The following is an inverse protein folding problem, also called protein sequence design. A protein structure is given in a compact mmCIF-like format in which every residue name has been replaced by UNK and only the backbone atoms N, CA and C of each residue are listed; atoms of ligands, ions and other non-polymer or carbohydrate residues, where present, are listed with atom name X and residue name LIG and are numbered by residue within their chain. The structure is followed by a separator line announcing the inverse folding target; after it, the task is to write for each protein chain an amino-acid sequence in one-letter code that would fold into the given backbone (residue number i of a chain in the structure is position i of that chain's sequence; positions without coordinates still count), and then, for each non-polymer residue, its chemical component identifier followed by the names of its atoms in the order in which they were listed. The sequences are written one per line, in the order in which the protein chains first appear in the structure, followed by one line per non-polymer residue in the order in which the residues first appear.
data_IF_929423780315
#
_entry.id   IF_929423780315
#
_cell.length_a   1.000
_cell.length_b   1.000
_cell.length_c   1.000
_cell.angle_alpha   90.00
_cell.angle_beta   90.00
_cell.angle_gamma   90.00
#
_symmetry.space_group_name_H-M   'P 1'
#
loop_
_entity.id
_entity.type
_entity.pdbx_description
1 polymer ?
#
# COMPACT_ATOMS: atom_id res chain seq x y z
N UNK A 1 -7.07 -21.46 -52.34
CA UNK A 1 -8.14 -22.13 -52.66
C UNK A 1 -7.91 -23.79 -52.27
N UNK A 2 -8.47 -24.25 -51.16
CA UNK A 2 -9.68 -25.55 -51.22
C UNK A 2 -9.16 -26.47 -51.88
N UNK A 3 -9.37 -27.73 -51.36
CA UNK A 3 -10.77 -28.23 -50.49
C UNK A 3 -10.34 -29.35 -49.26
N UNK A 4 -10.63 -29.74 -48.28
CA UNK A 4 -10.78 -30.51 -47.18
C UNK A 4 -10.91 -31.79 -47.69
N UNK A 5 -10.40 -33.50 -46.57
CA UNK A 5 -11.38 -34.10 -46.46
C UNK A 5 -11.80 -35.13 -46.78
N UNK A 6 -11.86 -36.45 -46.51
CA UNK A 6 -12.62 -37.67 -46.67
C UNK A 6 -12.55 -38.80 -46.18
N UNK A 7 -13.36 -39.17 -44.82
CA UNK A 7 -13.06 -40.50 -44.00
C UNK A 7 -12.91 -41.79 -44.63
N UNK A 8 -12.83 -42.98 -43.92
CA UNK A 8 -13.22 -44.26 -44.16
C UNK A 8 -13.46 -44.67 -42.93
N UNK A 9 -14.51 -45.95 -43.18
CA UNK A 9 -14.61 -46.38 -42.12
C UNK A 9 -14.28 -47.81 -41.69
N UNK A 10 -14.72 -48.25 -40.12
CA UNK A 10 -14.66 -49.23 -39.51
C UNK A 10 -14.50 -50.82 -40.30
N UNK A 11 -13.44 -51.61 -40.03
CA UNK A 11 -13.56 -53.13 -39.74
C UNK A 11 -13.74 -53.58 -38.62
N UNK A 12 -14.59 -54.67 -38.67
CA UNK A 12 -15.00 -55.72 -37.73
C UNK A 12 -14.29 -56.99 -37.90
N UNK A 13 -13.35 -57.93 -36.93
CA UNK A 13 -13.64 -59.53 -37.15
C UNK A 13 -13.12 -59.44 -35.55
N UNK A 14 -13.32 -60.51 -34.98
CA UNK A 14 -12.79 -61.10 -34.33
C UNK A 14 -12.52 -62.92 -34.55
N UNK A 15 -11.54 -63.48 -34.35
CA UNK A 15 -12.08 -64.17 -33.09
C UNK A 15 -10.89 -65.37 -32.60
N UNK A 16 -11.72 -65.88 -31.32
CA UNK A 16 -11.03 -67.06 -30.02
C UNK A 16 -9.63 -67.41 -30.49
N UNK A 17 -8.91 -67.89 -29.67
CA UNK A 17 -9.22 -67.91 -27.99
C UNK A 17 -7.96 -68.23 -27.23
N UNK A 18 -7.77 -67.84 -25.60
CA UNK A 18 -7.36 -68.08 -24.77
C UNK A 18 -5.82 -68.49 -24.91
N UNK A 19 -5.08 -67.50 -23.82
CA UNK A 19 -4.21 -67.47 -22.77
C UNK A 19 -4.17 -66.56 -21.55
N UNK A 20 -4.35 -66.98 -20.14
CA UNK A 20 -4.51 -66.19 -19.01
C UNK A 20 -3.77 -65.15 -18.58
N UNK A 21 -3.62 -63.98 -18.44
CA UNK A 21 -2.73 -63.43 -17.23
C UNK A 21 -3.65 -62.21 -17.07
N UNK A 22 -3.80 -62.05 -15.65
CA UNK A 22 -4.30 -61.16 -14.68
C UNK A 22 -3.53 -60.04 -14.88
N UNK A 23 -4.80 -58.86 -15.39
CA UNK A 23 -4.59 -57.47 -15.23
C UNK A 23 -5.84 -56.86 -14.12
N UNK A 24 -5.02 -56.25 -13.78
CA UNK A 24 -6.33 -55.81 -12.23
C UNK A 24 -7.38 -54.71 -12.85
N UNK A 25 -8.56 -55.06 -11.86
CA UNK A 25 -9.55 -54.48 -12.06
C UNK A 25 -9.60 -52.74 -12.31
N UNK A 26 -8.28 -51.90 -11.97
CA UNK A 26 -8.16 -50.60 -11.77
C UNK A 26 -8.11 -49.78 -13.32
N UNK A 27 -7.98 -50.70 -14.23
CA UNK A 27 -7.71 -50.23 -15.62
C UNK A 27 -9.31 -50.25 -16.53
N UNK A 28 -10.45 -50.70 -15.76
CA UNK A 28 -11.70 -50.63 -16.66
C UNK A 28 -12.94 -50.23 -15.71
N UNK A 29 -11.87 -49.27 -14.60
CA UNK A 29 -13.10 -47.91 -13.74
C UNK A 29 -13.75 -47.03 -14.57
N UNK A 30 -14.72 -47.23 -15.30
CA UNK A 30 -16.15 -45.82 -15.88
C UNK A 30 -16.70 -45.61 -14.97
N UNK A 31 -16.05 -44.31 -14.41
CA UNK A 31 -17.70 -43.90 -13.48
C UNK A 31 -18.71 -43.64 -13.97
N UNK A 32 -20.06 -44.15 -13.82
CA UNK A 32 -21.33 -43.94 -14.16
C UNK A 32 -22.14 -43.08 -13.49
N UNK A 33 -21.83 -41.70 -14.40
CA UNK A 33 -22.57 -40.58 -13.60
C UNK A 33 -24.22 -40.87 -13.33
N UNK A 34 -24.72 -41.69 -12.73
CA UNK A 34 -26.15 -41.64 -12.73
C UNK A 34 -26.93 -40.73 -11.83
N UNK A 35 -27.06 -39.43 -12.42
CA UNK A 35 -27.60 -38.26 -11.68
C UNK A 35 -29.42 -38.87 -12.02
N UNK A 36 -29.50 -39.20 -10.44
CA UNK A 36 -31.21 -39.49 -9.83
C UNK A 36 -31.39 -37.65 -9.22
N UNK A 37 -31.88 -37.29 -9.84
CA UNK A 37 -32.56 -36.02 -9.79
C UNK A 37 -33.23 -36.08 -8.16
N UNK A 38 -32.35 -35.39 -6.81
CA UNK A 38 -32.61 -34.91 -6.09
C UNK A 38 -32.97 -33.49 -6.04
N UNK A 39 -34.28 -32.83 -5.68
CA UNK A 39 -34.54 -31.52 -5.55
C UNK A 39 -33.99 -30.84 -4.21
N UNK A 40 -32.94 -30.08 -4.16
CA UNK A 40 -32.13 -29.41 -4.07
C UNK A 40 -32.89 -28.60 -3.07
N UNK A 41 -33.00 -28.64 -1.88
CA UNK A 41 -33.76 -27.75 -0.64
C UNK A 41 -32.76 -26.47 -0.69
N UNK A 42 -33.22 -25.76 -0.91
CA UNK A 42 -32.61 -24.12 -0.89
C UNK A 42 -32.46 -23.43 0.37
N UNK A 43 -31.60 -24.09 0.99
CA UNK A 43 -31.09 -23.20 2.43
C UNK A 43 -30.32 -21.65 1.45
N UNK A 44 -30.64 -20.89 1.41
CA UNK A 44 -30.23 -19.60 1.30
C UNK A 44 -28.91 -19.34 2.11
N UNK A 45 -27.79 -19.48 1.44
CA UNK A 45 -25.84 -19.46 1.84
C UNK A 45 -25.77 -18.09 1.23
N UNK A 46 -27.02 -17.93 0.37
CA UNK A 46 -26.24 -16.21 -0.66
C UNK A 46 -26.51 -14.88 -0.09
N UNK A 47 -25.88 -14.89 1.15
CA UNK A 47 -25.62 -13.22 1.21
C UNK A 47 -23.99 -13.67 0.85
N UNK A 48 -24.03 -12.79 -0.76
CA UNK A 48 -22.71 -12.65 -1.09
C UNK A 48 -21.43 -12.03 0.25
N UNK A 49 -20.39 -12.87 0.68
CA UNK A 49 -19.33 -12.47 1.67
C UNK A 49 -18.76 -11.09 0.66
N UNK A 50 -19.24 -9.55 1.50
CA UNK A 50 -18.81 -8.54 0.74
C UNK A 50 -17.45 -8.28 0.66
N UNK A 51 -16.83 -8.99 1.20
CA UNK A 51 -14.87 -9.31 1.04
C UNK A 51 -15.01 -9.91 -0.47
N UNK A 52 -15.88 -10.68 -0.86
CA UNK A 52 -15.29 -11.46 -1.82
C UNK A 52 -16.13 -10.90 -3.34
N UNK A 53 -17.05 -10.07 -2.80
CA UNK A 53 -17.46 -9.35 -3.93
C UNK A 53 -16.51 -8.22 -4.78
N UNK A 54 -15.31 -7.76 -4.14
CA UNK A 54 -14.01 -7.15 -4.70
C UNK A 54 -13.03 -7.69 -5.11
N UNK A 55 -12.89 -9.07 -4.53
CA UNK A 55 -11.84 -10.27 -4.74
C UNK A 55 -11.86 -10.17 -6.54
N UNK A 56 -10.93 -10.13 -7.75
CA UNK A 56 -11.15 -10.76 -8.60
C UNK A 56 -10.43 -12.11 -8.48
N UNK A 57 -11.05 -13.39 -8.23
CA UNK A 57 -10.94 -14.64 -8.14
C UNK A 57 -10.18 -14.87 -9.29
N UNK A 58 -10.09 -14.22 -10.37
CA UNK A 58 -9.59 -15.35 -12.12
C UNK A 58 -8.16 -13.83 -11.82
N UNK A 59 -7.90 -13.13 -10.78
CA UNK A 59 -6.00 -12.54 -11.03
C UNK A 59 -5.39 -13.57 -11.11
N UNK A 60 -4.82 -14.42 -11.45
CA UNK A 60 -4.05 -15.44 -12.09
C UNK A 60 -2.51 -14.88 -12.28
N UNK A 61 -2.44 -13.65 -12.26
CA UNK A 61 -1.03 -12.87 -12.40
C UNK A 61 -0.14 -13.70 -11.61
N UNK A 62 1.04 -14.48 -11.92
CA UNK A 62 2.25 -14.81 -11.56
C UNK A 62 2.51 -13.76 -10.48
N UNK A 63 2.53 -14.05 -9.39
CA UNK A 63 2.76 -12.68 -8.56
C UNK A 63 4.42 -12.73 -9.23
N UNK A 64 4.51 -11.00 -9.32
CA UNK A 64 5.32 -10.35 -9.83
C UNK A 64 6.25 -10.42 -8.55
N UNK A 65 7.73 -11.07 -9.08
CA UNK A 65 8.69 -10.69 -7.83
C UNK A 65 9.04 -9.42 -8.38
N UNK A 66 8.88 -8.63 -6.77
CA UNK A 66 9.74 -7.26 -6.66
C UNK A 66 11.22 -6.74 -5.73
N UNK A 67 11.81 -5.50 -6.78
CA UNK A 67 13.20 -5.65 -6.30
C UNK A 67 12.84 -4.80 -4.99
N UNK A 68 14.19 -5.08 -4.42
CA UNK A 68 14.40 -4.12 -3.08
C UNK A 68 15.40 -3.24 -3.24
N UNK A 69 14.95 -1.99 -3.09
CA UNK A 69 15.88 -0.88 -2.85
C UNK A 69 16.57 -0.75 -2.12
N UNK A 70 18.06 -0.85 -2.13
CA UNK A 70 19.34 -0.75 -0.83
C UNK A 70 19.38 0.24 -0.39
N UNK A 71 19.36 0.21 0.94
CA UNK A 71 19.16 1.32 2.27
C UNK A 71 20.82 1.75 1.50
N UNK A 72 20.90 3.16 1.74
CA UNK A 72 21.86 4.00 1.43
C UNK A 72 22.52 3.68 2.91
N UNK A 73 22.39 3.32 3.53
CA UNK A 73 23.41 3.05 4.83
C UNK A 73 24.20 1.58 4.86
N UNK A 74 24.39 0.76 3.83
CA UNK A 74 25.08 -0.71 3.74
C UNK A 74 26.60 -0.29 3.11
N UNK A 75 27.22 -0.41 4.00
CA UNK A 75 29.00 -0.05 4.03
C UNK A 75 28.99 -0.84 2.90
N UNK A 76 28.94 -2.20 3.24
CA UNK A 76 29.15 -3.09 1.96
C UNK A 76 29.08 -3.11 0.49
N UNK A 77 27.76 -2.09 0.53
CA UNK A 77 27.01 -1.61 -0.91
C UNK A 77 26.68 0.00 -1.20
N UNK A 78 27.57 0.56 -0.31
CA UNK A 78 27.71 2.22 -0.12
C UNK A 78 28.40 1.96 -1.73
N UNK A 79 27.58 2.66 -2.93
CA UNK A 79 27.47 2.95 -4.19
C UNK A 79 27.43 4.40 -4.31
N UNK A 80 28.70 5.42 -4.46
CA UNK A 80 28.50 7.18 -4.98
C UNK A 80 27.55 6.83 -6.22
N UNK A 81 26.89 7.91 -6.64
CA UNK A 81 25.98 7.91 -7.62
C UNK A 81 26.28 9.68 -7.98
N UNK A 82 25.60 9.81 -9.13
CA UNK A 82 25.44 11.52 -9.27
C UNK A 82 24.06 11.89 -8.82
N UNK A 83 24.39 13.21 -8.57
CA UNK A 83 23.21 13.96 -8.50
C UNK A 83 22.86 15.00 -9.37
N UNK A 84 22.31 15.70 -10.02
CA UNK A 84 21.77 16.89 -10.51
C UNK A 84 22.65 18.41 -10.42
N UNK A 85 21.90 18.36 -8.95
CA UNK A 85 22.11 19.76 -7.90
C UNK A 85 23.73 19.58 -6.88
N UNK A 86 24.48 18.46 -6.91
CA UNK A 86 25.51 18.52 -6.76
C UNK A 86 26.66 18.05 -7.24
N UNK A 87 27.75 19.15 -7.57
CA UNK A 87 29.17 18.41 -7.92
C UNK A 87 29.88 17.28 -7.31
N UNK A 88 30.13 16.53 -8.16
CA UNK A 88 30.77 15.31 -7.82
C UNK A 88 30.34 14.05 -7.44
N UNK A 89 30.62 13.51 -7.03
CA UNK A 89 29.84 12.22 -6.31
C UNK A 89 29.02 11.73 -4.93
N UNK A 90 27.85 11.55 -4.68
CA UNK A 90 26.47 11.52 -3.31
C UNK A 90 26.60 10.03 -3.23
N UNK A 91 26.66 10.08 -1.70
CA UNK A 91 26.76 8.74 -0.97
C UNK A 91 25.35 9.50 -0.23
N UNK A 92 24.33 8.35 -0.22
CA UNK A 92 23.09 8.82 0.67
C UNK A 92 23.32 7.53 1.80
N UNK A 93 22.87 8.44 3.26
CA UNK A 93 22.63 7.48 4.42
C UNK A 93 21.25 7.77 4.80
N UNK A 94 20.55 6.34 5.32
CA UNK A 94 19.63 6.15 5.98
C UNK A 94 17.66 6.40 5.28
N UNK A 95 18.19 6.10 3.87
CA UNK A 95 17.27 6.21 3.29
C UNK A 95 15.74 5.36 3.24
N UNK A 96 16.11 4.50 4.89
CA UNK A 96 14.88 3.48 4.76
C UNK A 96 13.29 4.20 4.53
N UNK A 97 13.07 5.19 5.08
CA UNK A 97 11.66 6.08 5.21
C UNK A 97 11.25 6.13 3.85
N UNK A 98 12.02 6.81 3.05
CA UNK A 98 12.10 6.89 1.27
C UNK A 98 11.54 5.66 0.90
N UNK A 99 12.61 4.33 1.07
CA UNK A 99 12.65 3.10 0.26
C UNK A 99 11.26 2.56 1.00
N UNK A 100 10.32 2.77 1.97
CA UNK A 100 9.63 2.24 2.85
C UNK A 100 8.15 2.58 1.98
N UNK A 101 8.23 4.08 1.95
CA UNK A 101 6.86 4.33 0.99
C UNK A 101 7.17 3.72 -0.67
N UNK A 102 8.55 3.87 -1.09
CA UNK A 102 8.47 3.84 -2.69
C UNK A 102 8.01 1.81 -2.26
N UNK A 103 8.23 1.47 -1.59
CA UNK A 103 8.05 -0.30 -1.83
C UNK A 103 6.62 -0.39 -1.48
N UNK A 104 6.14 0.46 -0.24
CA UNK A 104 5.04 0.13 -0.61
C UNK A 104 4.20 0.33 -1.47
N UNK A 105 3.70 1.71 -2.45
CA UNK A 105 3.35 2.24 -3.79
C UNK A 105 3.74 0.99 -5.11
N UNK A 106 4.81 0.77 -5.07
CA UNK A 106 5.77 0.14 -5.98
C UNK A 106 4.64 -1.63 -5.89
N UNK A 107 3.78 -1.97 -4.58
CA UNK A 107 3.38 -3.13 -4.50
C UNK A 107 1.72 -2.57 -5.01
N UNK A 108 1.30 -1.54 -4.57
CA UNK A 108 0.03 -1.05 -4.72
C UNK A 108 -0.43 -1.27 -6.27
N UNK A 109 0.48 -0.33 -7.08
CA UNK A 109 0.61 -0.34 -8.49
C UNK A 109 0.86 -1.93 -9.13
N UNK A 110 1.51 -2.53 -8.48
CA UNK A 110 1.51 -3.68 -9.43
C UNK A 110 0.16 -4.57 -9.02
N UNK A 111 -0.40 -4.61 -7.88
CA UNK A 111 -1.43 -5.31 -8.04
C UNK A 111 -2.55 -4.85 -7.52
N UNK A 112 -2.97 -3.60 -7.76
CA UNK A 112 -4.51 -2.89 -7.79
C UNK A 112 -4.11 -1.98 -9.26
N UNK A 113 -5.17 -2.83 -10.12
CA UNK A 113 -5.45 -2.32 -11.68
C UNK A 113 -5.80 -1.14 -11.27
N UNK A 114 -6.78 -0.36 -10.57
CA UNK A 114 -7.35 0.83 -10.76
C UNK A 114 -6.57 1.74 -10.15
N UNK A 115 -5.56 1.64 -9.24
CA UNK A 115 -4.47 2.48 -8.75
C UNK A 115 -3.76 2.42 -9.65
N UNK A 116 -2.73 1.51 -10.57
CA UNK A 116 -2.07 1.46 -11.67
C UNK A 116 -2.41 2.39 -12.84
N UNK A 117 -4.10 2.58 -13.56
CA UNK A 117 -4.12 3.26 -14.18
C UNK A 117 -4.25 4.66 -13.86
N UNK A 118 -5.09 5.40 -12.33
CA UNK A 118 -4.29 6.57 -11.31
C UNK A 118 -3.33 6.72 -11.73
N UNK A 119 -2.31 6.26 -11.19
CA UNK A 119 -0.52 6.29 -11.48
C UNK A 119 -0.32 7.06 -12.92
N UNK A 120 -0.52 6.17 -13.64
CA UNK A 120 0.11 6.04 -15.18
C UNK A 120 -0.78 7.26 -15.42
N UNK A 121 -1.48 8.02 -15.20
CA UNK A 121 -2.12 9.42 -16.02
C UNK A 121 -1.83 10.32 -15.18
N UNK A 122 -0.78 10.45 -14.46
CA UNK A 122 -0.53 11.29 -13.22
C UNK A 122 1.30 11.63 -13.63
N UNK A 123 1.69 13.14 -13.66
CA UNK A 123 3.02 13.54 -14.01
C UNK A 123 3.26 13.91 -12.62
N UNK A 124 3.87 13.04 -11.63
CA UNK A 124 4.54 13.02 -10.98
C UNK A 124 5.75 12.43 -10.71
N UNK A 125 7.01 12.68 -10.38
CA UNK A 125 8.58 12.45 -10.42
C UNK A 125 8.53 11.15 -9.49
N UNK A 126 7.95 11.02 -8.65
CA UNK A 126 7.96 9.88 -7.50
C UNK A 126 7.70 8.77 -7.60
N UNK A 127 6.53 8.95 -8.46
CA UNK A 127 5.72 8.14 -9.39
C UNK A 127 6.00 7.14 -10.66
N UNK A 128 6.30 8.16 -11.04
CA UNK A 128 7.26 7.82 -12.25
C UNK A 128 8.48 7.43 -12.03
N UNK A 129 9.29 7.60 -10.96
CA UNK A 129 10.62 6.47 -10.71
C UNK A 129 9.88 5.41 -10.17
N UNK A 130 8.48 5.01 -9.85
CA UNK A 130 8.10 3.93 -9.14
C UNK A 130 7.42 2.84 -10.21
N UNK A 131 7.00 3.83 -11.27
CA UNK A 131 6.73 3.01 -13.03
C UNK A 131 7.92 2.27 -13.24
N UNK A 132 9.06 3.11 -13.27
CA UNK A 132 10.28 2.77 -13.83
C UNK A 132 10.83 1.31 -13.18
N UNK A 133 11.27 1.60 -11.85
CA UNK A 133 11.51 0.63 -11.32
C UNK A 133 10.23 -0.93 -11.34
N UNK A 134 9.09 -0.60 -11.45
CA UNK A 134 8.63 -1.51 -11.99
C UNK A 134 8.58 -2.45 -13.41
N UNK A 135 8.51 -1.56 -13.79
CA UNK A 135 8.44 -1.96 -15.46
C UNK A 135 9.66 -2.56 -15.79
N UNK A 136 10.89 -1.93 -15.46
CA UNK A 136 12.83 -1.92 -16.18
C UNK A 136 13.64 -2.88 -14.90
N UNK A 137 12.93 -2.83 -13.37
CA UNK A 137 14.00 -3.23 -12.45
C UNK A 137 14.52 -2.44 -11.96
N UNK A 138 15.17 -2.23 -11.01
CA UNK A 138 16.59 -1.51 -10.24
C UNK A 138 17.61 -1.33 -10.93
N UNK A 139 18.38 -0.45 -11.79
CA UNK A 139 19.40 0.13 -12.40
C UNK A 139 20.14 0.81 -12.12
N UNK A 140 21.56 0.98 -12.30
CA UNK A 140 22.75 1.88 -11.91
C UNK A 140 21.96 3.28 -11.65
N UNK A 141 21.21 3.72 -13.22
CA UNK A 141 20.27 4.71 -13.56
C UNK A 141 19.28 5.27 -12.21
N UNK A 142 18.45 4.11 -11.31
CA UNK A 142 18.05 4.05 -10.17
C UNK A 142 18.07 5.11 -8.91
N UNK A 143 19.46 4.31 -8.83
CA UNK A 143 19.93 4.96 -7.89
C UNK A 143 20.31 7.11 -8.02
N UNK A 144 20.46 7.37 -8.94
CA UNK A 144 20.79 8.69 -9.21
C UNK A 144 19.45 9.25 -9.40
N UNK A 145 18.06 8.59 -9.78
CA UNK A 145 16.65 9.17 -9.79
C UNK A 145 16.64 9.16 -8.64
N UNK A 146 16.80 8.47 -7.87
CA UNK A 146 16.28 8.22 -6.41
C UNK A 146 17.56 9.37 -5.62
N UNK A 147 18.46 9.69 -5.70
CA UNK A 147 19.64 11.06 -5.41
C UNK A 147 18.97 12.34 -5.80
N UNK A 148 18.53 12.68 -6.55
CA UNK A 148 17.82 13.33 -7.36
C UNK A 148 16.79 13.71 -6.42
N UNK A 149 15.44 12.67 -6.84
CA UNK A 149 14.39 13.20 -5.91
C UNK A 149 14.68 13.28 -4.71
N UNK A 150 15.42 12.42 -3.94
CA UNK A 150 15.72 13.05 -2.57
C UNK A 150 16.62 14.53 -1.70
N UNK A 151 17.03 14.65 -3.22
CA UNK A 151 17.94 15.91 -2.55
C UNK A 151 17.16 16.90 -2.95
N UNK A 152 16.60 16.93 -4.20
CA UNK A 152 15.57 18.29 -4.50
C UNK A 152 14.12 18.68 -3.55
N UNK A 153 13.83 17.49 -3.33
CA UNK A 153 12.49 17.48 -2.18
C UNK A 153 12.60 17.29 -0.94
N UNK A 154 13.43 16.96 -0.24
CA UNK A 154 13.12 16.86 1.08
C UNK A 154 14.35 17.04 2.36
N UNK A 155 14.86 18.50 1.60
CA UNK A 155 15.74 19.39 2.03
C UNK A 155 16.67 18.81 2.87
N UNK A 156 17.88 17.72 2.08
CA UNK A 156 18.33 17.18 3.13
C UNK A 156 19.87 17.78 3.80
N UNK A 157 20.43 17.47 4.92
CA UNK A 157 21.62 17.85 5.51
C UNK A 157 22.57 17.04 4.64
N UNK A 158 23.54 18.13 3.96
CA UNK A 158 24.83 17.50 3.33
C UNK A 158 26.09 17.84 3.77
N UNK A 159 27.15 16.90 3.79
CA UNK A 159 28.33 16.90 4.42
C UNK A 159 29.37 16.56 3.05
N UNK A 160 30.21 17.52 3.09
CA UNK A 160 31.19 17.57 2.26
C UNK A 160 32.44 16.65 2.86
N UNK A 161 32.72 15.20 2.21
CA UNK A 161 34.06 14.47 2.57
C UNK A 161 35.03 14.73 1.48
N UNK A 162 35.82 13.83 1.37
CA UNK A 162 37.53 14.15 0.98
C UNK A 162 37.03 13.20 -0.48
N UNK A 163 37.88 13.54 -1.38
CA UNK A 163 37.70 13.48 -3.01
C UNK A 163 36.24 13.79 -3.77
N UNK A 164 35.76 14.83 -3.50
CA UNK A 164 34.86 15.88 -4.37
C UNK A 164 33.67 14.05 -3.96
N UNK A 165 33.22 14.49 -3.01
CA UNK A 165 32.02 12.83 -2.24
C UNK A 165 31.19 13.57 -1.05
N UNK A 166 29.78 14.04 -1.51
CA UNK A 166 29.01 14.86 -0.94
C UNK A 166 28.24 13.45 0.05
N UNK A 167 28.02 13.79 1.46
CA UNK A 167 27.01 12.83 2.28
C UNK A 167 26.18 13.52 2.12
N UNK A 168 25.10 12.65 1.71
CA UNK A 168 23.39 13.51 2.12
C UNK A 168 23.47 12.43 3.24
N UNK A 169 22.67 12.91 4.45
CA UNK A 169 22.03 12.28 5.76
C UNK A 169 20.07 12.69 5.40
N UNK A 170 19.87 11.52 4.91
CA UNK A 170 18.55 11.60 4.78
C UNK A 170 17.89 11.15 5.48
N UNK A 171 18.18 11.14 6.85
CA UNK A 171 17.40 11.02 8.44
C UNK A 171 16.20 11.77 7.86
N UNK A 172 14.79 11.16 7.84
CA UNK A 172 13.19 11.44 7.71
C UNK A 172 12.56 10.79 8.72
N UNK A 173 11.29 11.34 8.39
CA UNK A 173 10.04 10.23 8.66
C UNK A 173 8.95 9.87 7.37
N UNK A 174 8.73 8.81 7.71
CA UNK A 174 7.52 8.30 7.05
C UNK A 174 6.66 9.67 6.49
N UNK A 175 6.11 10.24 7.30
CA UNK A 175 4.98 11.21 6.96
C UNK A 175 5.64 12.26 5.98
N UNK A 176 6.74 12.82 6.14
CA UNK A 176 7.67 13.78 5.64
C UNK A 176 7.85 13.27 4.11
N UNK A 177 8.31 11.93 4.02
CA UNK A 177 8.39 11.65 2.70
C UNK A 177 6.67 11.58 2.03
N UNK A 178 6.04 11.52 2.52
CA UNK A 178 4.17 10.90 2.05
C UNK A 178 4.10 12.50 1.91
N UNK A 179 4.72 13.54 2.47
CA UNK A 179 4.26 15.00 2.58
C UNK A 179 5.26 15.52 0.87
N UNK A 180 6.33 15.21 0.70
CA UNK A 180 7.09 15.74 -0.20
C UNK A 180 7.11 15.10 -1.20
N UNK A 181 7.02 13.58 -1.42
CA UNK A 181 6.48 13.04 -2.72
C UNK A 181 5.26 12.90 -3.21
N UNK A 182 4.33 13.08 -2.82
CA UNK A 182 3.08 12.99 -3.23
C UNK A 182 2.20 14.39 -2.59
N UNK A 183 2.59 15.32 -2.87
CA UNK A 183 1.88 16.72 -2.49
C UNK A 183 0.88 17.00 -3.45
N UNK A 184 1.34 16.67 -4.70
CA UNK A 184 -0.04 16.63 -5.70
C UNK A 184 -1.13 15.64 -5.41
N UNK A 185 -0.99 14.66 -4.83
CA UNK A 185 -2.12 13.56 -4.42
C UNK A 185 -2.27 13.43 -2.84
N UNK A 186 -2.65 14.10 -2.23
CA UNK A 186 -3.15 14.04 -0.79
C UNK A 186 -4.45 13.26 -0.70
N UNK A 187 -4.35 12.44 0.42
CA UNK A 187 -5.60 11.06 1.38
C UNK A 187 -6.49 12.36 1.02
N UNK A 188 -6.71 13.73 1.33
CA UNK A 188 -8.22 14.29 1.62
C UNK A 188 -7.95 15.82 1.04
N UNK A 189 -8.89 16.66 0.58
CA UNK A 189 -8.84 17.65 0.38
C UNK A 189 -10.55 18.43 1.46
N UNK A 190 -9.67 19.49 2.33
CA UNK A 190 -10.61 20.52 2.55
C UNK A 190 -11.18 21.56 2.21
N UNK A 191 -12.33 21.53 2.35
CA UNK A 191 -12.73 22.70 1.68
C UNK A 191 -13.47 24.02 2.80
N UNK A 192 -13.12 24.70 2.84
CA UNK A 192 -14.02 25.62 3.46
C UNK A 192 -14.48 26.76 2.74
N UNK A 193 -16.22 26.96 2.54
CA UNK A 193 -16.73 27.38 1.93
C UNK A 193 -17.77 28.88 2.54
N UNK A 194 -17.34 29.93 2.73
CA UNK A 194 -18.06 31.27 3.75
C UNK A 194 -19.48 31.28 2.95
N UNK A 195 -20.57 31.89 3.52
CA UNK A 195 -22.26 31.97 2.87
C UNK A 195 -22.21 33.29 1.88
N UNK A 196 -21.42 33.93 2.81
CA UNK A 196 -21.89 35.57 2.62
C UNK A 196 -20.22 36.27 1.40
N UNK A 197 -20.85 36.79 0.46
CA UNK A 197 -19.99 37.34 -0.91
C UNK A 197 -19.34 38.81 0.26
N UNK A 198 -20.08 39.08 1.07
CA UNK A 198 -19.72 40.87 1.89
C UNK A 198 -18.45 39.97 2.58
N UNK A 199 -18.02 39.16 3.41
CA UNK A 199 -16.78 38.48 3.71
C UNK A 199 -15.73 38.05 2.81
N UNK A 200 -15.22 39.02 2.47
CA UNK A 200 -14.59 39.93 1.06
C UNK A 200 -12.81 38.85 1.22
N UNK A 201 -12.27 38.42 2.66
CA UNK A 201 -11.45 37.31 2.98
C UNK A 201 -11.30 36.06 2.49
N UNK A 202 -12.15 35.58 2.39
CA UNK A 202 -12.44 33.89 2.69
C UNK A 202 -13.44 33.32 1.99
N UNK A 203 -13.19 33.51 0.06
CA UNK A 203 -13.98 32.59 -0.88
C UNK A 203 -12.77 31.45 -0.89
N UNK A 204 -13.17 30.29 -0.60
CA UNK A 204 -12.97 29.26 -0.86
C UNK A 204 -11.57 28.88 -0.22
N UNK A 205 -10.97 28.06 0.84
CA UNK A 205 -10.08 28.05 1.85
C UNK A 205 -9.87 26.56 1.39
N UNK A 206 -8.57 25.70 0.36
CA UNK A 206 -8.50 24.59 0.07
C UNK A 206 -7.28 24.29 1.13
N UNK A 207 -7.75 22.38 1.88
CA UNK A 207 -6.48 22.61 3.04
C UNK A 207 -6.02 20.44 2.34
N UNK A 208 -4.81 20.54 1.76
CA UNK A 208 -4.52 19.16 1.59
C UNK A 208 -3.70 18.51 2.30
N UNK A 209 -4.68 17.67 2.86
CA UNK A 209 -4.64 16.34 3.62
C UNK A 209 -3.53 15.40 3.37
N UNK A 210 -2.38 15.00 3.82
CA UNK A 210 -1.55 14.49 2.86
C UNK A 210 -2.13 13.01 3.46
N UNK A 211 -2.23 12.79 5.51
CA UNK A 211 -2.70 11.65 5.65
C UNK A 211 -3.39 11.88 6.86
N UNK A 212 -4.73 11.25 7.16
CA UNK A 212 -5.30 11.14 8.08
C UNK A 212 -5.14 10.48 9.43
N UNK A 213 -4.48 11.35 10.94
CA UNK A 213 -4.41 10.73 12.16
C UNK A 213 -5.69 10.12 12.85
N UNK A 214 -6.02 8.98 12.96
CA UNK A 214 -6.39 8.33 13.38
C UNK A 214 -6.03 7.86 15.09
N UNK A 215 -6.64 8.59 15.86
CA UNK A 215 -6.03 8.57 17.47
C UNK A 215 -7.16 6.83 18.21
N UNK A 216 -6.04 5.98 18.92
CA UNK A 216 -6.44 5.00 19.42
C UNK A 216 -6.26 4.92 20.92
N UNK A 217 -7.33 4.39 21.65
CA UNK A 217 -7.08 4.74 23.33
C UNK A 217 -7.24 3.46 24.07
N UNK A 218 -8.10 2.14 22.66
CA UNK A 218 -8.93 1.05 23.79
C UNK A 218 -7.85 -0.07 22.99
N UNK A 219 -8.44 -1.33 23.48
CA UNK A 219 -7.81 -2.63 23.40
C UNK A 219 -8.32 -3.03 21.88
N UNK A 220 -9.55 -2.46 21.37
CA UNK A 220 -10.35 -2.52 20.41
C UNK A 220 -9.90 -1.60 19.01
N UNK A 221 -8.77 -1.61 18.81
CA UNK A 221 -8.02 -0.78 17.97
C UNK A 221 -8.89 -0.09 16.76
N UNK A 222 -9.06 -1.40 16.02
CA UNK A 222 -10.02 -1.08 14.59
C UNK A 222 -11.70 -0.42 14.52
N UNK A 223 -12.19 -0.80 15.96
CA UNK A 223 -13.58 -1.09 15.75
C UNK A 223 -14.27 0.53 15.29
N UNK A 224 -13.41 1.60 15.52
CA UNK A 224 -14.21 2.78 15.03
C UNK A 224 -13.45 3.15 13.81
N UNK A 225 -12.68 2.60 12.95
CA UNK A 225 -11.94 3.43 12.17
C UNK A 225 -12.52 3.44 10.75
N UNK A 226 -13.74 2.76 10.41
CA UNK A 226 -14.41 2.89 9.80
C UNK A 226 -15.73 3.95 9.99
N UNK A 227 -15.86 4.38 11.17
CA UNK A 227 -16.92 5.84 11.69
C UNK A 227 -16.38 6.96 12.04
N UNK A 228 -14.76 6.73 11.90
CA UNK A 228 -13.77 7.79 11.85
C UNK A 228 -13.82 8.71 10.45
N UNK A 229 -13.90 7.31 9.54
CA UNK A 229 -13.60 7.58 7.83
C UNK A 229 -15.27 8.42 7.41
N UNK A 230 -16.39 7.76 7.98
CA UNK A 230 -17.46 8.22 7.39
C UNK A 230 -17.59 9.68 8.70
N UNK A 231 -17.72 9.99 9.44
CA UNK A 231 -17.15 11.05 9.89
C UNK A 231 -16.54 12.30 9.62
N UNK A 232 -15.24 11.88 9.24
CA UNK A 232 -14.20 12.81 8.33
C UNK A 232 -15.21 13.51 6.94
N UNK A 233 -16.51 12.35 6.22
CA UNK A 233 -16.79 13.00 5.05
C UNK A 233 -17.97 14.04 5.38
N UNK A 234 -18.38 14.13 6.43
CA UNK A 234 -19.86 14.55 7.01
C UNK A 234 -19.35 16.34 7.07
N UNK A 235 -20.30 17.45 6.51
CA UNK A 235 -19.82 18.73 6.17
C UNK A 235 -19.98 19.33 7.84
N UNK A 236 -19.28 19.81 8.48
CA UNK A 236 -18.99 20.46 9.72
C UNK A 236 -19.48 22.60 9.40
N UNK A 237 -20.47 22.97 10.18
CA UNK A 237 -20.99 24.23 10.27
C UNK A 237 -19.62 24.82 11.38
N UNK A 238 -18.86 25.19 10.72
CA UNK A 238 -17.71 26.65 11.20
C UNK A 238 -17.71 27.75 11.46
N UNK A 239 -17.22 28.91 12.43
CA UNK A 239 -17.10 30.18 12.16
C UNK A 239 -16.51 30.81 10.71
N UNK A 240 -16.43 32.16 10.05
CA UNK A 240 -15.36 32.64 9.13
C UNK A 240 -15.08 33.44 10.11
N UNK A 241 -14.59 34.35 9.99
CA UNK A 241 -13.82 35.97 10.64
C UNK A 241 -14.63 37.24 9.87
N UNK A 242 -15.59 37.34 10.88
CA UNK A 242 -16.78 38.66 11.16
C UNK A 242 -18.26 37.50 10.58
N UNK A 243 -18.28 36.85 12.37
CA UNK A 243 -19.84 36.00 11.92
C UNK A 243 -20.39 35.42 10.98
N UNK A 244 -19.93 35.24 9.79
CA UNK A 244 -20.32 34.96 8.82
C UNK A 244 -19.98 33.16 9.43
N UNK A 245 -21.45 32.59 8.91
CA UNK A 245 -21.49 30.80 8.39
C UNK A 245 -20.64 30.27 7.62
N UNK A 246 -19.50 29.54 7.92
CA UNK A 246 -18.76 28.59 6.92
C UNK A 246 -19.23 27.24 7.17
N UNK A 247 -19.29 26.54 5.89
CA UNK A 247 -19.49 24.78 5.59
C UNK A 247 -18.05 24.45 5.46
N UNK A 248 -17.31 23.81 5.88
CA UNK A 248 -16.25 22.42 6.11
C UNK A 248 -16.56 21.26 5.62
N UNK A 249 -16.32 20.89 4.29
CA UNK A 249 -16.32 19.82 3.24
C UNK A 249 -15.28 19.08 3.44
N UNK A 250 -14.69 17.67 3.80
CA UNK A 250 -13.47 17.36 3.56
C UNK A 250 -13.90 16.25 2.60
N UNK A 251 -13.26 16.33 1.15
CA UNK A 251 -13.52 15.33 0.45
C UNK A 251 -12.02 14.70 0.00
N UNK A 252 -12.49 13.27 0.49
CA UNK A 252 -11.14 12.22 0.54
C UNK A 252 -10.71 12.04 -0.97
N UNK A 253 -9.38 11.44 -1.32
CA UNK A 253 -8.18 10.90 -2.65
C UNK A 253 -9.64 9.68 -3.29
N UNK A 254 -9.78 10.27 -4.67
CA UNK A 254 -9.82 8.99 -5.55
C UNK A 254 -8.65 7.78 -5.55
N UNK A 255 -7.75 7.92 -4.91
CA UNK A 255 -6.65 7.21 -5.37
C UNK A 255 -6.62 6.51 -4.58
N UNK A 256 -5.65 7.20 -3.48
CA UNK A 256 -5.15 6.60 -2.05
C UNK A 256 -5.62 6.97 -1.05
N UNK A 257 -5.41 6.66 0.60
CA UNK A 257 -5.65 6.95 1.65
C UNK A 257 -4.21 6.69 2.73
N UNK A 258 -3.54 7.35 3.10
CA UNK A 258 -2.55 6.82 4.12
C UNK A 258 -3.46 7.34 5.45
N UNK A 259 -3.53 6.81 6.19
CA UNK A 259 -3.79 6.88 7.99
C UNK A 259 -2.74 6.48 9.08
N UNK A 260 -2.42 7.55 9.33
CA UNK A 260 -1.24 7.81 10.59
C UNK A 260 -2.52 7.38 12.07
N UNK A 261 -1.52 6.30 13.05
CA UNK A 261 -2.11 5.55 13.76
C UNK A 261 -1.40 6.51 15.00
N UNK A 262 -1.92 6.68 16.22
CA UNK A 262 -1.49 7.21 17.30
C UNK A 262 -2.10 6.83 18.36
N UNK A 263 -1.44 6.38 19.05
CA UNK A 263 -2.31 5.05 20.44
C UNK A 263 -1.79 6.07 21.69
N UNK A 264 -2.90 6.29 22.46
CA UNK A 264 -2.82 6.57 23.43
C UNK A 264 -3.34 6.34 24.69
N UNK A 265 -2.63 5.99 25.89
CA UNK A 265 -3.20 5.11 27.10
C UNK A 265 -3.89 5.91 27.97
N UNK A 266 -5.02 5.13 28.53
CA UNK A 266 -6.30 5.89 29.08
C UNK A 266 -5.89 6.72 30.11
N UNK A 267 -4.58 6.49 30.91
CA UNK A 267 -4.33 7.53 31.92
C UNK A 267 -4.01 9.03 31.44
N UNK A 268 -3.29 9.18 30.06
CA UNK A 268 -2.60 10.35 29.24
C UNK A 268 -3.96 11.20 28.61
N UNK A 269 -5.01 10.69 28.62
CA UNK A 269 -6.72 11.68 28.23
C UNK A 269 -6.58 12.68 28.64
N UNK A 270 -6.63 12.64 29.88
CA UNK A 270 -6.94 14.20 30.45
C UNK A 270 -5.68 14.96 30.03
N UNK A 271 -5.12 15.00 29.32
CA UNK A 271 -3.87 15.68 28.87
C UNK A 271 -3.75 15.41 27.01
N UNK A 272 -4.61 15.34 26.36
CA UNK A 272 -4.07 14.75 24.93
C UNK A 272 -3.73 15.93 24.29
N UNK A 273 -4.28 17.08 24.84
CA UNK A 273 -4.27 18.06 23.52
C UNK A 273 -3.29 19.09 24.21
N UNK A 274 -2.25 18.57 25.44
CA UNK A 274 -0.85 19.41 25.71
C UNK A 274 0.21 18.05 25.48
N UNK A 275 0.12 16.81 24.96
CA UNK A 275 0.90 16.14 24.66
C UNK A 275 1.37 16.31 23.06
N UNK A 276 2.82 15.81 23.26
CA UNK A 276 3.24 15.93 21.97
C UNK A 276 3.29 14.82 20.76
N UNK A 277 2.91 14.89 19.92
CA UNK A 277 2.72 13.45 19.25
C UNK A 277 3.53 12.44 18.84
N UNK A 278 4.82 13.12 19.26
CA UNK A 278 6.07 12.75 19.27
C UNK A 278 6.27 11.69 20.15
N UNK A 279 5.65 11.41 20.99
CA UNK A 279 5.53 10.90 22.68
C UNK A 279 4.72 9.53 22.46
N UNK A 280 4.02 9.72 21.49
CA UNK A 280 2.97 8.65 21.37
C UNK A 280 3.46 6.77 21.28
N UNK A 281 2.98 6.10 21.86
CA UNK A 281 3.17 5.43 21.76
C UNK A 281 3.25 4.23 20.58
N UNK A 282 3.99 3.48 20.00
CA UNK A 282 4.11 2.84 18.80
C UNK A 282 2.99 1.76 18.95
N UNK A 283 1.95 1.56 18.46
CA UNK A 283 0.76 0.44 18.12
C UNK A 283 1.63 -1.20 17.81
N UNK A 284 1.52 -2.01 18.50
CA UNK A 284 2.21 -3.50 17.87
C UNK A 284 0.29 -4.00 17.63
N UNK A 285 0.22 -4.55 16.67
CA UNK A 285 -1.01 -4.92 15.78
C UNK A 285 -0.89 -6.29 15.20
N UNK A 286 -1.48 -7.41 15.09
CA UNK A 286 -1.45 -7.94 14.15
C UNK A 286 -1.54 -8.17 12.66
N UNK A 287 -1.46 -8.36 11.45
CA UNK A 287 -1.92 -8.01 10.03
C UNK A 287 -3.12 -8.43 9.84
N UNK A 288 -3.55 -9.53 10.44
CA UNK A 288 -4.99 -9.83 10.08
C UNK A 288 -5.91 -9.37 11.10
N UNK A 289 -6.00 -8.19 12.28
CA UNK A 289 -6.65 -7.52 13.08
C UNK A 289 -6.97 -6.04 11.64
N UNK A 290 -6.39 -5.87 11.19
CA UNK A 290 -6.58 -4.50 10.25
C UNK A 290 -7.76 -4.68 9.37
N UNK A 291 -8.94 -3.75 9.54
CA UNK A 291 -9.73 -3.86 8.59
C UNK A 291 -8.95 -3.98 6.97
N UNK A 292 -9.54 -4.62 6.39
CA UNK A 292 -8.92 -4.99 5.18
C UNK A 292 -9.63 -4.21 4.26
N UNK A 293 -11.10 -3.52 4.20
CA UNK A 293 -11.65 -3.12 3.54
C UNK A 293 -12.29 -1.66 4.18
N UNK A 294 -12.41 -0.46 3.47
CA UNK A 294 -12.66 1.22 3.90
C UNK A 294 -13.73 1.15 3.30
N UNK A 295 -15.11 1.58 3.13
CA UNK A 295 -16.20 2.39 2.73
C UNK A 295 -16.34 3.70 2.86
N UNK A 296 -16.61 4.35 1.70
CA UNK A 296 -17.11 5.59 1.85
C UNK A 296 -17.95 6.20 0.70
N UNK A 297 -18.98 5.99 1.13
CA UNK A 297 -20.33 6.52 0.08
C UNK A 297 -20.39 5.62 -1.18
N UNK A 298 -19.85 6.17 -1.92
CA UNK A 298 -19.43 5.27 -3.62
C UNK A 298 -18.14 4.96 -4.10
N UNK A 299 -17.37 4.72 -2.95
CA UNK A 299 -15.84 4.55 -2.94
C UNK A 299 -15.13 3.22 -1.77
N UNK A 300 -14.54 2.03 -2.20
CA UNK A 300 -14.18 1.39 -1.60
C UNK A 300 -12.57 1.21 -1.55
N UNK A 301 -11.55 0.87 -0.60
CA UNK A 301 -10.57 0.77 -0.53
C UNK A 301 -10.29 0.03 -0.11
N UNK A 302 -8.77 -0.50 -0.74
CA UNK A 302 -8.75 -1.78 0.13
C UNK A 302 -7.26 -1.74 0.94
N UNK A 303 -6.73 -2.38 1.78
CA UNK A 303 -5.74 -2.31 2.52
C UNK A 303 -4.50 -2.99 1.65
N UNK A 304 -3.80 -1.93 1.04
CA UNK A 304 -2.27 -2.56 0.61
C UNK A 304 -1.60 -2.67 1.35
N UNK A 305 -0.93 -2.22 2.47
CA UNK A 305 -0.13 -2.25 3.17
C UNK A 305 0.12 -1.30 4.62
N UNK A 306 1.25 -1.40 5.35
CA UNK A 306 1.28 -1.06 6.82
C UNK A 306 2.63 -0.58 6.87
N UNK A 307 2.90 0.74 6.84
CA UNK A 307 4.28 1.34 7.52
C UNK A 307 4.86 1.24 8.94
N UNK A 308 5.81 0.48 8.94
CA UNK A 308 6.09 0.07 10.30
C UNK A 308 7.49 0.78 10.64
N UNK A 309 7.34 1.10 12.19
CA UNK A 309 8.69 2.00 12.19
C UNK A 309 9.17 1.35 14.17
N UNK A 310 10.33 0.81 13.77
CA UNK A 310 11.25 0.22 15.12
C UNK A 310 11.59 1.68 15.56
N UNK A 311 11.65 2.51 16.67
CA UNK A 311 12.50 3.44 17.11
C UNK A 311 13.32 3.42 17.57
N UNK A 312 14.46 4.26 17.12
CA UNK A 312 15.87 4.15 17.66
C UNK A 312 15.80 4.31 19.70
N UNK A 313 17.19 4.26 19.71
CA UNK A 313 17.50 4.62 21.38
C UNK A 313 16.45 5.46 22.21
N UNK A 314 16.37 6.77 21.68
CA UNK A 314 15.18 7.91 22.49
C UNK A 314 13.92 7.25 22.22
N UNK A 315 13.23 6.11 21.68
CA UNK A 315 12.00 5.92 22.13
C UNK A 315 10.83 6.65 21.01
N UNK A 316 11.19 8.10 20.75
CA UNK A 316 10.47 8.71 20.08
C UNK A 316 10.03 8.26 18.42
N UNK A 317 8.83 9.07 17.98
CA UNK A 317 8.15 8.15 16.76
C UNK A 317 9.16 9.62 15.34
N UNK A 318 9.77 10.60 16.11
CA UNK A 318 10.66 11.64 14.86
C UNK A 318 11.67 11.08 15.00
N UNK A 319 12.05 10.24 16.54
CA UNK A 319 13.98 9.64 16.19
C UNK A 319 14.62 9.05 15.05
N UNK A 320 15.86 9.15 15.00
CA UNK A 320 15.97 8.41 14.14
C UNK A 320 16.15 6.82 14.28
N UNK A 321 16.01 6.16 13.84
CA UNK A 321 14.81 4.39 13.60
C UNK A 321 14.98 3.64 12.56
N UNK A 322 14.38 3.13 11.87
CA UNK A 322 13.94 2.07 10.92
C UNK A 322 12.67 1.60 10.23
N UNK A 323 12.97 2.07 9.49
CA UNK A 323 11.51 1.89 8.57
C UNK A 323 11.61 0.76 7.58
N UNK A 324 10.50 -0.36 7.58
CA UNK A 324 10.08 -1.63 6.62
C UNK A 324 8.57 -1.22 6.13
N UNK A 325 8.12 -1.41 4.74
CA UNK A 325 6.66 -2.47 4.87
C UNK A 325 6.12 -3.40 4.90
N UNK A 326 5.15 -3.78 5.40
CA UNK A 326 4.19 -4.87 5.50
C UNK A 326 3.33 -4.61 4.47
N UNK A 327 3.60 -5.98 3.13
CA UNK A 327 2.51 -5.31 1.92
C UNK A 327 1.70 -6.60 1.72
N UNK A 328 0.82 -6.51 1.57
CA UNK A 328 -0.74 -7.19 1.02
C UNK A 328 -0.60 -7.96 -0.29
N UNK A 329 -0.21 -8.91 -0.95
CA UNK A 329 0.11 -9.34 -2.06
C UNK A 329 -0.62 -10.31 -2.83
N UNK A 330 -1.65 -9.75 -4.16
CA UNK A 330 -2.45 -10.23 -4.57
C UNK A 330 -4.02 -10.79 -3.89
N UNK A 331 -5.05 -11.20 -4.31
CA UNK A 331 -6.03 -11.88 -3.97
C UNK A 331 -6.30 -12.62 -2.47
N UNK A 332 -4.94 -13.74 -2.70
CA UNK A 332 -5.08 -14.58 -1.45
C UNK A 332 -4.37 -14.34 0.13
N UNK A 333 -4.32 -12.82 -0.15
CA UNK A 333 -3.90 -12.35 1.98
C UNK A 333 -2.90 -13.19 2.19
N UNK A 334 -1.55 -13.22 0.98
CA UNK A 334 -0.32 -13.02 1.23
C UNK A 334 0.41 -12.42 2.12
N UNK A 335 1.05 -11.59 2.72
CA UNK A 335 1.96 -10.89 3.46
C UNK A 335 3.49 -10.99 3.12
N UNK A 336 4.01 -9.82 2.39
CA UNK A 336 5.47 -9.28 2.40
C UNK A 336 6.04 -8.62 3.11
N UNK A 337 7.29 -8.50 3.66
CA UNK A 337 8.22 -7.27 3.85
C UNK A 337 8.98 -6.92 3.48
N UNK A 338 9.45 -6.13 2.98
CA UNK A 338 10.03 -5.22 2.24
C UNK A 338 10.87 -4.68 3.48
N UNK A 339 12.22 -4.91 3.72
CA UNK A 339 13.01 -4.24 4.63
C UNK A 339 14.17 -4.23 3.59
N UNK A 340 14.60 -2.78 3.48
CA UNK A 340 15.85 -2.65 2.84
C UNK A 340 17.48 -3.22 3.41
N UNK A 341 17.45 -3.17 4.30
CA UNK A 341 18.56 -4.37 4.89
C UNK A 341 18.46 -5.82 4.58
N UNK A 342 17.66 -6.42 3.77
CA UNK A 342 17.50 -7.50 3.37
C UNK A 342 17.49 -7.80 2.09
N UNK A 343 17.79 -8.70 1.06
CA UNK A 343 18.12 -9.50 -0.13
C UNK A 343 16.87 -9.04 -1.34
N UNK A 344 15.77 -9.30 -0.97
CA UNK A 344 14.63 -9.74 -1.61
C UNK A 344 13.72 -9.62 -0.58
N UNK A 345 12.67 -9.56 -0.81
CA UNK A 345 11.44 -9.22 -0.08
C UNK A 345 10.95 -11.03 0.93
N UNK A 346 10.27 -10.62 1.95
CA UNK A 346 10.48 -12.12 2.84
C UNK A 346 8.92 -12.43 2.86
N UNK A 347 8.20 -13.50 2.54
CA UNK A 347 6.80 -13.43 3.19
C UNK A 347 6.49 -13.48 4.68
N UNK A 348 5.39 -13.13 5.17
CA UNK A 348 5.32 -12.88 6.67
C UNK A 348 3.62 -13.82 6.62
N UNK A 349 3.73 -14.00 7.83
CA UNK A 349 2.21 -15.05 7.86
C UNK A 349 1.16 -13.28 8.24
N UNK A 350 -0.06 -13.71 7.93
CA UNK A 350 -1.01 -12.48 8.44
C UNK A 350 -1.11 -12.67 10.45
N UNK A 351 -0.89 -13.34 10.46
CA UNK A 351 -0.72 -13.20 12.36
C UNK A 351 0.25 -12.48 13.01
N UNK A 352 1.21 -12.18 11.61
CA UNK A 352 2.73 -11.46 12.54
C UNK A 352 1.66 -10.22 13.39
N UNK A 353 2.67 -9.92 14.02
CA UNK A 353 2.89 -8.53 14.60
C UNK A 353 3.80 -7.57 14.21
N UNK A 354 3.14 -6.23 14.09
CA UNK A 354 3.78 -5.21 13.61
C UNK A 354 3.55 -3.89 14.46
N UNK A 355 5.17 -3.08 14.63
CA UNK A 355 5.38 -1.76 14.77
C UNK A 355 4.29 -0.56 14.27
N UNK A 356 2.93 -0.52 13.92
CA UNK A 356 2.29 0.03 12.86
C UNK A 356 2.56 1.85 13.37
N UNK A 357 3.03 2.22 12.25
CA UNK A 357 2.33 3.70 12.45
C UNK A 357 1.25 4.15 10.86
N UNK A 358 1.64 4.05 9.80
CA UNK A 358 0.61 4.32 8.79
C UNK A 358 -0.01 2.85 7.96
N UNK A 359 -1.15 3.00 7.98
CA UNK A 359 -1.81 2.45 6.66
C UNK A 359 -1.85 2.77 5.61
N UNK A 360 -1.81 2.09 4.66
CA UNK A 360 -1.85 2.68 3.22
C UNK A 360 -3.30 1.74 2.57
N UNK A 361 -4.43 2.35 2.22
CA UNK A 361 -5.11 1.98 1.28
C UNK A 361 -5.46 2.30 0.07
N UNK A 362 -5.25 1.94 -1.19
CA UNK A 362 -6.09 2.09 -2.43
C UNK A 362 -7.46 1.69 -3.12
N UNK A 363 -7.79 2.43 -3.97
CA UNK A 363 -9.13 1.98 -4.87
C UNK A 363 -8.95 0.62 -5.41
#
# INVERSE_FOLDING_TARGET
MNKKDCQIMKCTISPSTTENNVLSEECSARESWDRKNKQRKSKSYLIPNPHLKYLDINNTRSLKSLPILKNGSRFKELKSCKAQNISGKVILSNTCAFDTVASLIMVAYCDSKRYAEKVDIQNNQFLNFITNVVKYGIKSSTYSERANLIINYMDVNTQSLDYDVTLAVCDTTAGHVIKKMLDDFPTAIETKTCSNEKCIRTKNIQNNIMFLTYQVNSSKLFEGLQTYLDNRSVSENSKCIENCNSVISTNLSDMHLFIDILFWEEDDLNMSNQQSTEAAKIVQIRLCDIPQILCNVNRTFELRGVISFIPGKSKLRNSVGHYKSYVKRGASNNWEIFDDLKKKPIPVKNTTKVNCEFLFYTI
#
